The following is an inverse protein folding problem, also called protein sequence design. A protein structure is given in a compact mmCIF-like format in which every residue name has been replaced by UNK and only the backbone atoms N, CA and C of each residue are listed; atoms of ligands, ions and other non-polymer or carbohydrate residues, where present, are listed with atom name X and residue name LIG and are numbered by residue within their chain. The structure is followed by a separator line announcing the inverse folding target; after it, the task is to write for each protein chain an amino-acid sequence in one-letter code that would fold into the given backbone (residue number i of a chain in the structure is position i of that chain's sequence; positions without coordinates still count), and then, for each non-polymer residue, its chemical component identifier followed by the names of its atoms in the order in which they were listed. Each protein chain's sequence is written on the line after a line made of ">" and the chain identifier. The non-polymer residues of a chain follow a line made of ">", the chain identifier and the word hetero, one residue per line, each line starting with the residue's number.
data_IF_121510136883
#
_entry.id   IF_121510136883
#
_cell.length_a   1.000
_cell.length_b   1.000
_cell.length_c   1.000
_cell.angle_alpha   90.00
_cell.angle_beta   90.00
_cell.angle_gamma   90.00
#
_symmetry.space_group_name_H-M   'P 1'
#
loop_
_entity.id
_entity.type
_entity.pdbx_description
1 polymer ?
#
# COMPACT_ATOMS: atom_id res chain seq x y z
N UNK A 1 26.34 -68.18 49.07
CA UNK A 1 26.40 -67.03 49.95
C UNK A 1 28.16 -67.11 50.27
N UNK A 2 28.97 -66.29 49.21
CA UNK A 2 30.29 -65.63 48.89
C UNK A 2 30.77 -64.56 48.47
N UNK A 3 31.13 -63.77 48.58
CA UNK A 3 31.33 -62.30 48.10
C UNK A 3 32.92 -62.27 48.02
N UNK A 4 33.14 -61.28 47.00
CA UNK A 4 34.49 -60.36 46.22
C UNK A 4 35.61 -61.13 45.72
N UNK A 5 36.01 -61.01 44.05
CA UNK A 5 36.35 -58.92 44.08
C UNK A 5 37.27 -59.33 42.88
N UNK A 6 36.85 -57.97 42.06
CA UNK A 6 37.69 -56.95 41.06
C UNK A 6 37.43 -56.41 40.37
N UNK A 7 37.02 -55.00 40.68
CA UNK A 7 36.86 -53.62 40.09
C UNK A 7 38.25 -53.55 39.40
N UNK A 8 38.41 -53.02 38.03
CA UNK A 8 39.79 -52.18 37.93
C UNK A 8 40.23 -52.95 36.14
N UNK A 9 40.01 -51.70 35.41
CA UNK A 9 39.88 -51.63 34.13
C UNK A 9 39.08 -50.56 33.53
N UNK A 10 39.57 -49.36 33.68
CA UNK A 10 39.97 -48.41 33.13
C UNK A 10 39.63 -48.58 31.37
N UNK A 11 38.56 -47.70 31.19
CA UNK A 11 38.72 -46.00 31.17
C UNK A 11 40.11 -45.93 30.25
N UNK A 12 39.88 -46.19 28.72
CA UNK A 12 41.20 -45.74 27.78
C UNK A 12 40.50 -45.58 26.29
N UNK A 13 39.24 -45.69 26.53
CA UNK A 13 38.94 -45.10 24.71
C UNK A 13 38.05 -43.54 24.66
N UNK A 14 38.47 -43.03 25.24
CA UNK A 14 37.78 -41.70 25.12
C UNK A 14 38.23 -40.23 24.57
N UNK A 15 38.34 -40.51 23.26
CA UNK A 15 38.88 -38.83 22.99
C UNK A 15 39.82 -39.12 21.67
N UNK A 16 39.70 -39.35 20.15
CA UNK A 16 40.02 -37.99 19.20
C UNK A 16 39.51 -38.52 18.43
N UNK A 17 38.78 -36.69 17.82
CA UNK A 17 39.03 -36.03 16.47
C UNK A 17 38.43 -37.46 15.48
N UNK A 18 36.97 -36.64 15.08
CA UNK A 18 36.41 -35.98 13.85
C UNK A 18 37.71 -36.04 12.57
N UNK A 19 36.91 -36.86 11.53
CA UNK A 19 37.40 -36.84 10.18
C UNK A 19 35.85 -37.81 9.30
N UNK A 20 34.73 -37.70 9.67
CA UNK A 20 34.08 -37.80 8.52
C UNK A 20 33.21 -36.43 7.64
N UNK A 21 33.16 -37.26 6.36
CA UNK A 21 33.54 -36.65 5.50
C UNK A 21 32.07 -35.53 5.48
N UNK A 22 32.81 -34.08 5.14
CA UNK A 22 31.47 -33.02 4.83
C UNK A 22 30.90 -33.51 3.59
N UNK A 23 29.86 -33.86 3.68
CA UNK A 23 28.70 -33.55 2.59
C UNK A 23 28.37 -32.36 2.58
N UNK A 24 28.84 -32.23 1.10
CA UNK A 24 28.63 -30.76 0.70
C UNK A 24 27.12 -30.73 0.24
N UNK A 25 26.17 -29.70 0.86
CA UNK A 25 24.80 -29.80 0.49
C UNK A 25 24.99 -29.35 -0.82
N UNK A 26 24.73 -29.51 -1.72
CA UNK A 26 24.24 -29.04 -2.94
C UNK A 26 23.31 -28.35 -2.64
N UNK A 27 23.41 -26.89 -2.70
CA UNK A 27 22.55 -25.71 -2.70
C UNK A 27 21.42 -25.84 -4.08
N UNK A 28 20.21 -26.34 -4.04
CA UNK A 28 19.51 -26.20 -4.51
C UNK A 28 19.17 -24.94 -5.06
N UNK A 29 18.99 -25.44 -6.95
CA UNK A 29 18.49 -23.90 -6.99
C UNK A 29 17.19 -24.31 -7.18
N UNK A 30 16.10 -23.03 -6.77
CA UNK A 30 15.18 -22.34 -6.77
C UNK A 30 14.59 -23.01 -7.56
N UNK A 31 13.57 -24.13 -7.48
CA UNK A 31 12.68 -25.17 -7.96
C UNK A 31 12.06 -23.55 -8.65
N UNK A 32 11.56 -23.45 -10.10
CA UNK A 32 10.96 -22.64 -10.81
C UNK A 32 9.36 -23.09 -10.05
N UNK A 33 8.65 -22.22 -9.37
CA UNK A 33 7.37 -22.24 -8.74
C UNK A 33 6.29 -22.56 -9.95
N UNK A 34 5.12 -23.30 -9.75
CA UNK A 34 4.41 -23.68 -10.75
C UNK A 34 3.40 -22.67 -11.03
N UNK A 35 3.48 -22.65 -12.35
CA UNK A 35 2.17 -21.29 -12.79
C UNK A 35 0.71 -21.74 -12.43
N UNK A 36 0.29 -21.11 -11.03
CA UNK A 36 -1.69 -21.40 -10.98
C UNK A 36 -2.23 -20.21 -11.09
N UNK A 37 -3.24 -21.08 -12.00
CA UNK A 37 -4.11 -19.76 -12.85
C UNK A 37 -4.64 -19.27 -11.18
N UNK A 38 -4.69 -18.02 -11.60
CA UNK A 38 -5.36 -17.01 -10.48
C UNK A 38 -6.24 -16.23 -11.19
N UNK A 39 -7.44 -16.41 -10.55
CA UNK A 39 -8.90 -15.62 -11.37
C UNK A 39 -8.46 -14.05 -11.03
N UNK A 40 -8.47 -13.48 -12.27
CA UNK A 40 -8.25 -11.80 -12.03
C UNK A 40 -9.29 -11.18 -11.31
N UNK A 41 -10.59 -11.85 -11.15
CA UNK A 41 -11.45 -11.15 -10.52
C UNK A 41 -11.08 -11.20 -8.65
N UNK A 42 -10.81 -12.03 -8.33
CA UNK A 42 -10.66 -11.90 -6.74
C UNK A 42 -8.62 -11.02 -6.85
N UNK A 43 -8.67 -10.26 -5.90
CA UNK A 43 -7.84 -9.44 -5.12
C UNK A 43 -7.14 -10.12 -4.76
N UNK A 44 -6.00 -10.66 -5.83
CA UNK A 44 -4.55 -11.38 -5.38
C UNK A 44 -4.25 -10.10 -4.11
N UNK A 45 -3.07 -10.59 -3.33
CA UNK A 45 -2.57 -9.74 -2.17
C UNK A 45 -1.47 -8.40 -3.20
N UNK A 46 -1.40 -8.89 -4.02
CA UNK A 46 -0.38 -8.06 -5.05
C UNK A 46 -0.85 -6.69 -5.10
N UNK A 47 -1.14 -5.98 -4.20
CA UNK A 47 -1.84 -4.95 -4.61
C UNK A 47 -0.41 -3.55 -4.09
N UNK A 48 0.26 -3.02 -6.11
CA UNK A 48 1.29 -2.65 -5.70
C UNK A 48 1.47 -1.09 -6.11
N UNK A 49 0.39 -1.06 -5.29
CA UNK A 49 0.14 1.08 -4.78
C UNK A 49 0.36 0.77 -3.25
N UNK A 50 1.38 1.10 -2.63
CA UNK A 50 1.31 1.52 -1.20
C UNK A 50 0.39 1.35 -0.36
N UNK A 51 0.90 1.20 0.70
CA UNK A 51 -0.47 1.44 2.24
C UNK A 51 -1.13 2.91 2.03
N UNK A 52 -0.22 3.94 1.35
CA UNK A 52 -0.85 5.43 1.52
C UNK A 52 -2.35 4.94 0.52
N UNK A 53 -1.73 4.61 -0.56
CA UNK A 53 -2.77 4.61 -1.76
C UNK A 53 -4.34 3.67 -1.21
N UNK A 54 -4.11 3.09 -0.07
CA UNK A 54 -5.24 2.06 0.06
C UNK A 54 -5.77 3.53 1.47
N UNK A 55 -5.03 3.83 2.03
CA UNK A 55 -5.84 4.90 3.70
C UNK A 55 -6.35 5.47 2.42
N UNK A 56 -5.71 6.29 1.88
CA UNK A 56 -6.50 7.63 1.00
C UNK A 56 -7.91 7.17 0.16
N UNK A 57 -7.37 5.93 -0.18
CA UNK A 57 -9.17 5.33 -0.74
C UNK A 57 -10.26 5.81 0.11
N UNK A 58 -10.29 4.73 1.47
CA UNK A 58 -10.80 4.43 2.81
C UNK A 58 -11.21 6.03 3.22
N UNK A 59 -10.35 6.80 3.20
CA UNK A 59 -10.62 7.81 3.66
C UNK A 59 -11.87 8.93 2.92
N UNK A 60 -11.24 9.15 1.30
CA UNK A 60 -12.07 9.50 0.75
C UNK A 60 -13.51 9.37 0.95
N UNK A 61 -13.90 7.87 0.82
CA UNK A 61 -14.95 7.36 0.46
C UNK A 61 -15.58 7.65 1.90
N UNK A 62 -15.53 7.46 3.13
CA UNK A 62 -15.74 8.14 4.40
C UNK A 62 -16.20 9.62 4.10
N UNK A 63 -14.64 10.08 4.06
CA UNK A 63 -15.73 11.76 3.78
C UNK A 63 -16.79 12.44 2.82
N UNK A 64 -16.65 11.30 1.62
CA UNK A 64 -17.92 11.21 0.49
C UNK A 64 -19.10 10.74 1.39
N UNK A 65 -19.62 9.88 2.51
CA UNK A 65 -19.77 9.28 2.77
C UNK A 65 -20.62 10.82 4.20
N UNK A 66 -19.85 11.32 4.11
CA UNK A 66 -20.41 12.40 5.22
C UNK A 66 -20.68 13.59 4.57
N UNK A 67 -19.98 14.10 3.44
CA UNK A 67 -20.70 14.93 2.34
C UNK A 67 -22.04 14.50 2.13
N UNK A 68 -22.33 13.45 2.18
CA UNK A 68 -23.92 12.86 1.69
C UNK A 68 -24.69 13.15 2.63
N UNK A 69 -24.45 13.28 3.96
CA UNK A 69 -25.50 13.28 5.04
C UNK A 69 -25.31 14.89 5.49
N UNK A 70 -24.78 16.30 4.37
CA UNK A 70 -24.99 17.26 4.60
C UNK A 70 -25.94 17.76 3.56
N UNK A 71 -27.43 18.02 4.02
CA UNK A 71 -28.72 18.34 3.13
C UNK A 71 -28.42 19.83 2.33
N UNK A 72 -27.66 20.89 2.66
CA UNK A 72 -27.48 21.69 2.02
C UNK A 72 -26.34 21.45 0.49
N UNK A 73 -25.79 20.06 0.49
CA UNK A 73 -25.04 20.09 -0.61
C UNK A 73 -26.01 18.90 -1.61
N UNK A 74 -26.69 17.86 -1.15
CA UNK A 74 -27.75 17.41 -1.50
C UNK A 74 -28.64 17.86 -2.00
N UNK A 75 -30.03 18.63 -1.22
CA UNK A 75 -30.68 19.06 -1.77
C UNK A 75 -30.73 20.54 -2.81
N UNK A 76 -29.45 20.04 -3.66
CA UNK A 76 -29.81 21.60 -4.88
C UNK A 76 -30.18 20.46 -6.05
N UNK A 77 -30.71 21.38 -7.17
CA UNK A 77 -30.83 20.78 -8.41
C UNK A 77 -29.86 20.88 -9.30
N UNK A 78 -28.97 21.73 -8.75
CA UNK A 78 -27.78 21.99 -9.47
C UNK A 78 -26.71 21.00 -8.60
N UNK A 79 -26.24 20.18 -9.00
CA UNK A 79 -24.99 19.34 -8.58
C UNK A 79 -23.48 20.55 -8.20
N UNK A 80 -23.29 20.52 -6.75
CA UNK A 80 -22.42 21.43 -6.24
C UNK A 80 -20.75 21.04 -6.66
N UNK A 81 -20.06 21.96 -7.14
CA UNK A 81 -18.89 22.32 -7.33
C UNK A 81 -18.12 22.37 -6.69
N UNK A 82 -17.34 21.42 -6.29
CA UNK A 82 -15.90 21.30 -4.90
C UNK A 82 -15.07 21.68 -5.02
N UNK A 83 -14.06 22.61 -5.08
CA UNK A 83 -12.46 22.47 -5.27
C UNK A 83 -11.67 21.90 -4.58
N UNK A 84 -10.92 21.17 -4.97
CA UNK A 84 -9.77 20.10 -4.67
C UNK A 84 -8.80 20.70 -4.86
N UNK A 85 -7.95 21.61 -4.66
CA UNK A 85 -6.40 22.02 -5.05
C UNK A 85 -5.64 22.27 -3.68
N UNK A 86 -3.96 21.68 -4.18
CA UNK A 86 -2.61 21.17 -3.17
C UNK A 86 -2.80 22.87 -2.73
N UNK A 87 -2.97 23.78 -3.25
CA UNK A 87 -2.54 25.48 -2.55
C UNK A 87 -3.48 25.30 -1.49
N UNK A 88 -4.64 24.95 -0.79
CA UNK A 88 -5.46 24.61 -0.06
C UNK A 88 -5.51 23.98 1.23
N UNK A 89 -4.30 22.95 0.53
CA UNK A 89 -4.51 21.00 1.70
C UNK A 89 -2.61 21.93 2.44
N UNK A 90 -3.09 21.97 3.94
CA UNK A 90 -2.00 22.05 4.82
C UNK A 90 -1.49 20.50 5.21
N UNK A 91 -0.12 20.01 5.20
CA UNK A 91 0.25 19.29 5.87
C UNK A 91 0.33 19.70 7.60
N UNK A 92 -0.22 19.08 8.74
CA UNK A 92 -0.29 19.01 9.91
C UNK A 92 0.35 17.94 10.35
N UNK A 93 0.78 17.36 10.06
CA UNK A 93 1.60 15.99 10.28
C UNK A 93 3.50 16.42 10.54
N UNK A 94 3.69 15.15 11.21
CA UNK A 94 5.53 15.74 11.33
C UNK A 94 6.02 14.88 10.10
N UNK A 95 5.29 14.27 9.46
CA UNK A 95 5.82 13.79 7.97
C UNK A 95 5.77 14.54 7.08
N UNK A 96 7.24 14.43 6.01
CA UNK A 96 7.24 14.71 4.60
C UNK A 96 5.98 14.40 3.86
N UNK A 97 4.95 15.12 2.87
CA UNK A 97 4.13 14.23 2.44
C UNK A 97 4.29 15.25 1.06
N UNK A 98 4.11 14.63 0.31
CA UNK A 98 3.78 14.94 -1.32
C UNK A 98 1.87 15.56 -1.08
N UNK A 99 1.78 16.76 -0.97
CA UNK A 99 0.30 17.37 -1.19
C UNK A 99 -0.36 17.27 -2.63
N UNK A 100 0.65 17.37 -3.47
CA UNK A 100 -0.27 17.17 -4.94
C UNK A 100 -0.54 15.81 -5.11
N UNK A 101 -0.21 15.18 -5.23
CA UNK A 101 0.04 13.44 -4.54
C UNK A 101 -1.27 12.88 -4.16
N UNK A 102 -1.63 13.64 -2.99
CA UNK A 102 -2.77 13.15 -2.01
C UNK A 102 -3.81 13.71 -2.70
N UNK A 103 -4.05 15.55 -3.18
CA UNK A 103 -4.86 15.77 -3.33
C UNK A 103 -5.44 15.50 -4.42
N UNK A 104 -4.20 15.14 -5.55
CA UNK A 104 -5.16 13.86 -7.04
C UNK A 104 -5.54 12.66 -6.82
N UNK A 105 -5.35 12.26 -5.50
CA UNK A 105 -5.81 11.17 -5.25
C UNK A 105 -7.37 11.08 -4.80
N UNK A 106 -7.39 11.88 -3.79
CA UNK A 106 -8.19 12.31 -2.88
C UNK A 106 -9.71 12.87 -4.12
N UNK A 107 -9.31 13.69 -5.50
CA UNK A 107 -9.76 14.12 -6.29
C UNK A 107 -10.58 13.27 -7.22
N UNK A 108 -9.71 12.42 -7.46
CA UNK A 108 -9.96 11.16 -8.41
C UNK A 108 -10.77 10.11 -7.68
N UNK A 109 -10.69 9.89 -6.33
CA UNK A 109 -11.60 9.11 -5.47
C UNK A 109 -13.07 9.55 -5.29
N UNK A 110 -12.83 10.93 -5.01
CA UNK A 110 -14.03 11.76 -4.54
C UNK A 110 -14.96 11.76 -6.13
N UNK A 111 -14.21 11.82 -7.30
CA UNK A 111 -14.80 12.12 -8.12
C UNK A 111 -15.71 10.47 -8.81
N UNK A 112 -14.71 9.67 -8.55
CA UNK A 112 -15.52 7.83 -8.83
C UNK A 112 -16.52 7.96 -7.54
N UNK A 113 -16.62 8.00 -6.31
CA UNK A 113 -17.35 7.86 -5.00
C UNK A 113 -18.95 8.54 -5.55
N UNK A 114 -18.96 10.37 -6.28
CA UNK A 114 -19.90 10.80 -6.52
C UNK A 114 -20.61 10.38 -7.35
N UNK A 115 -20.33 9.33 -8.39
CA UNK A 115 -21.08 9.01 -9.59
C UNK A 115 -21.91 10.23 -10.20
N UNK A 116 -21.46 11.27 -10.60
CA UNK A 116 -22.35 12.50 -11.12
C UNK A 116 -23.17 13.61 -9.92
N UNK A 117 -23.42 13.04 -8.66
CA UNK A 117 -24.13 13.84 -7.81
C UNK A 117 -23.40 15.21 -7.16
N UNK A 118 -21.75 14.96 -7.36
CA UNK A 118 -21.11 16.58 -7.29
C UNK A 118 -20.20 16.13 -7.95
N UNK A 119 -19.77 17.64 -8.29
CA UNK A 119 -18.45 17.74 -9.14
C UNK A 119 -16.96 17.93 -8.14
N UNK A 120 -16.07 17.42 -8.40
CA UNK A 120 -14.76 17.65 -7.79
C UNK A 120 -13.79 18.38 -9.12
N UNK A 121 -12.91 19.82 -8.64
CA UNK A 121 -12.44 20.70 -9.73
C UNK A 121 -11.17 20.67 -8.92
N UNK A 122 -10.16 20.68 -9.71
CA UNK A 122 -8.82 21.62 -9.31
C UNK A 122 -8.52 22.79 -10.39
N UNK A 123 -8.02 23.70 -9.59
CA UNK A 123 -7.85 24.73 -9.99
C UNK A 123 -6.39 25.68 -10.70
N UNK A 124 -5.58 24.50 -10.33
CA UNK A 124 -4.09 24.50 -10.27
C UNK A 124 -3.58 24.90 -11.94
N UNK A 125 -4.37 24.36 -13.03
CA UNK A 125 -4.20 24.73 -14.41
C UNK A 125 -5.09 25.33 -14.62
N UNK A 126 -5.75 26.15 -13.95
CA UNK A 126 -6.71 27.40 -14.53
C UNK A 126 -6.25 28.64 -15.21
N UNK A 127 -5.09 29.01 -14.65
CA UNK A 127 -4.42 29.87 -14.88
C UNK A 127 -3.43 29.85 -16.10
N UNK A 128 -2.72 28.83 -16.55
CA UNK A 128 -2.16 28.36 -17.98
C UNK A 128 -3.39 27.56 -18.74
N UNK A 129 -4.64 27.59 -18.74
CA UNK A 129 -5.37 27.67 -19.33
C UNK A 129 -6.33 28.90 -19.67
N UNK A 130 -6.10 29.96 -19.17
CA UNK A 130 -6.53 31.44 -19.91
C UNK A 130 -5.61 31.79 -20.33
N UNK A 131 -4.40 31.58 -20.00
CA UNK A 131 -2.84 32.21 -20.72
C UNK A 131 -2.97 31.62 -22.41
N UNK A 132 -3.14 30.22 -22.63
CA UNK A 132 -3.64 29.84 -23.40
C UNK A 132 -5.06 30.22 -24.20
N UNK A 133 -5.85 30.66 -23.90
CA UNK A 133 -6.98 31.42 -24.52
C UNK A 133 -6.69 32.72 -24.81
N UNK A 134 -6.02 33.41 -23.58
CA UNK A 134 -5.85 34.32 -24.48
C UNK A 134 -4.38 34.95 -25.76
N UNK A 135 -4.07 33.46 -26.03
CA UNK A 135 -3.01 33.39 -26.99
C UNK A 135 -3.60 33.23 -28.25
N UNK A 136 -4.80 32.81 -28.08
CA UNK A 136 -5.58 31.36 -29.03
C UNK A 136 -6.42 32.74 -29.88
N UNK A 137 -6.73 33.12 -28.91
CA UNK A 137 -8.07 34.80 -29.11
C UNK A 137 -6.93 35.90 -29.93
N UNK A 138 -5.79 35.93 -29.81
CA UNK A 138 -5.24 37.07 -30.61
C UNK A 138 -4.35 36.69 -31.57
#
# INVERSE_FOLDING_TARGET
>A
MRIQSTTLGLLAVLGLAAAGPALAAPKLKPQGSATVYRDTTTSDGVKGIGTESQDIVSMADAMFRDLLNVPELMNRPTPPRIIVDPKYFRNESSEIIDKALITDRIRVNLLRAAGGRMRFIGREYAGAVEEERALKDA
#
